data_IF_276093640302
#
_entry.id   IF_276093640302
#
_cell.length_a   1.000
_cell.length_b   1.000
_cell.length_c   1.000
_cell.angle_alpha   90.00
_cell.angle_beta   90.00
_cell.angle_gamma   90.00
#
_symmetry.space_group_name_H-M   'P 1'
#
loop_
_entity.id
_entity.type
_entity.pdbx_description
1 polymer ?
#
# COMPACT_ATOMS: atom_id res chain seq x y z
N UNK A 1 1.52 0.14 -33.66
CA UNK A 1 2.54 -0.39 -33.07
C UNK A 1 4.35 0.41 -33.79
N UNK A 2 4.75 0.10 -35.18
CA UNK A 2 5.71 0.42 -35.85
C UNK A 2 6.06 1.99 -35.35
N UNK A 3 5.02 2.83 -35.65
CA UNK A 3 5.11 4.36 -35.84
C UNK A 3 5.71 4.75 -34.68
N UNK A 4 5.07 3.67 -33.49
CA UNK A 4 5.44 4.21 -32.07
C UNK A 4 7.08 3.97 -31.84
N UNK A 5 7.12 3.00 -32.51
CA UNK A 5 9.02 2.75 -32.05
C UNK A 5 9.88 3.75 -33.05
N UNK A 6 9.17 3.77 -33.87
CA UNK A 6 10.08 4.82 -34.81
C UNK A 6 10.35 6.17 -34.49
N UNK A 7 9.18 6.89 -33.81
CA UNK A 7 8.91 8.43 -32.52
C UNK A 7 10.04 8.09 -31.62
N UNK A 8 10.67 7.12 -31.36
CA UNK A 8 12.03 6.79 -30.61
C UNK A 8 13.41 7.61 -30.88
N UNK A 9 13.54 6.91 -32.15
CA UNK A 9 14.61 6.59 -33.24
C UNK A 9 14.95 8.06 -33.62
N UNK A 10 14.04 8.27 -34.27
CA UNK A 10 14.07 9.79 -34.67
C UNK A 10 13.50 11.12 -33.94
N UNK A 11 14.52 12.46 -34.04
CA UNK A 11 13.89 13.06 -33.40
C UNK A 11 12.85 14.37 -34.25
N UNK A 12 12.88 14.40 -35.38
CA UNK A 12 12.42 15.08 -36.61
C UNK A 12 10.98 14.24 -36.87
N UNK A 13 10.55 12.77 -36.08
CA UNK A 13 9.23 12.18 -36.81
C UNK A 13 7.49 12.81 -36.90
N UNK A 14 7.91 13.95 -36.29
CA UNK A 14 6.57 14.74 -36.46
C UNK A 14 6.50 15.68 -38.01
N UNK A 15 7.68 15.56 -38.59
CA UNK A 15 7.38 16.13 -40.00
C UNK A 15 7.18 14.99 -41.58
N UNK A 16 7.93 13.62 -40.57
CA UNK A 16 7.60 12.06 -41.37
C UNK A 16 6.12 12.02 -41.45
N UNK A 17 5.42 12.17 -40.62
CA UNK A 17 3.87 11.55 -40.20
C UNK A 17 2.93 12.64 -41.32
N UNK A 18 2.49 11.97 -42.47
CA UNK A 18 1.53 11.94 -43.81
C UNK A 18 0.12 11.64 -43.42
N UNK A 19 0.52 10.14 -42.59
CA UNK A 19 -1.11 9.58 -42.65
C UNK A 19 -1.83 10.04 -40.96
N UNK A 20 -0.95 10.34 -39.99
CA UNK A 20 -1.50 9.87 -38.82
C UNK A 20 -1.16 11.19 -38.43
N UNK A 21 -1.64 12.15 -37.08
CA UNK A 21 -1.83 13.48 -36.47
C UNK A 21 -1.02 12.94 -35.40
N UNK A 22 0.52 13.79 -35.54
CA UNK A 22 1.44 13.88 -34.19
C UNK A 22 0.65 13.78 -32.35
N UNK A 23 -0.45 14.15 -32.69
CA UNK A 23 -1.30 13.97 -31.44
C UNK A 23 -1.61 12.70 -31.01
N UNK A 24 -2.34 11.84 -32.16
CA UNK A 24 -2.44 10.41 -32.12
C UNK A 24 -1.81 9.77 -31.65
N UNK A 25 -0.03 10.13 -32.33
CA UNK A 25 1.08 9.16 -31.78
C UNK A 25 1.26 9.58 -30.38
N UNK A 26 1.29 10.71 -29.67
CA UNK A 26 1.87 11.11 -28.49
C UNK A 26 0.74 10.35 -27.50
N UNK A 27 -0.50 10.43 -27.84
CA UNK A 27 -1.59 9.76 -26.81
C UNK A 27 -1.13 8.35 -27.10
N UNK A 28 -1.33 7.38 -28.21
CA UNK A 28 -0.55 5.76 -28.14
C UNK A 28 0.62 5.70 -27.46
N UNK A 29 2.18 6.73 -27.27
CA UNK A 29 3.08 6.66 -26.36
C UNK A 29 3.02 6.93 -25.04
N UNK A 30 2.03 7.66 -24.65
CA UNK A 30 1.33 8.02 -23.31
C UNK A 30 0.84 6.51 -22.82
N UNK A 31 -0.46 6.27 -23.52
CA UNK A 31 -1.11 5.08 -23.16
C UNK A 31 -0.39 3.58 -23.31
N UNK A 32 0.64 3.67 -23.86
CA UNK A 32 1.56 2.35 -24.30
C UNK A 32 2.88 2.28 -22.87
N UNK A 33 3.11 3.69 -22.57
CA UNK A 33 3.68 3.95 -21.22
C UNK A 33 3.30 3.90 -19.84
N UNK A 34 1.54 4.20 -19.98
CA UNK A 34 0.99 3.85 -18.48
C UNK A 34 0.43 2.33 -18.64
N UNK A 35 0.36 1.50 -19.69
CA UNK A 35 -0.03 -0.02 -19.66
C UNK A 35 1.64 -1.01 -18.90
N UNK A 36 2.48 -0.32 -19.87
CA UNK A 36 3.16 -0.97 -19.19
C UNK A 36 4.23 -0.74 -17.69
N UNK A 37 3.78 0.71 -16.84
CA UNK A 37 4.23 1.00 -15.78
C UNK A 37 2.91 0.13 -14.95
N UNK A 38 1.34 -0.10 -15.22
CA UNK A 38 0.31 -0.91 -14.88
C UNK A 38 0.85 -2.15 -15.07
N UNK A 39 1.45 -2.82 -15.88
CA UNK A 39 2.22 -4.33 -15.58
C UNK A 39 2.91 -4.63 -14.89
N UNK A 40 4.10 -3.34 -14.96
CA UNK A 40 5.32 -3.60 -13.86
C UNK A 40 4.63 -3.46 -12.39
N UNK A 41 4.02 -2.61 -12.12
CA UNK A 41 3.13 -2.68 -10.95
C UNK A 41 2.13 -3.22 -10.43
N UNK A 42 1.67 -3.90 -11.28
CA UNK A 42 1.20 -5.41 -11.13
C UNK A 42 1.49 -6.00 -9.95
N UNK A 43 0.95 -6.76 -8.79
CA UNK A 43 1.54 -6.96 -7.49
C UNK A 43 1.41 -8.41 -8.00
N UNK A 44 2.83 -9.25 -7.90
CA UNK A 44 2.83 -10.01 -8.20
C UNK A 44 2.47 -11.72 -7.30
N UNK A 45 2.85 -11.25 -6.45
CA UNK A 45 2.36 -12.20 -5.58
C UNK A 45 1.84 -10.97 -3.93
N UNK A 46 0.20 -12.23 -3.39
CA UNK A 46 0.46 -11.62 -2.13
C UNK A 46 1.43 -11.91 -1.18
N UNK A 47 2.29 -10.70 -0.26
CA UNK A 47 3.52 -11.02 0.82
C UNK A 47 3.53 -12.46 1.49
N UNK A 48 3.52 -12.56 2.62
CA UNK A 48 4.19 -13.41 3.35
C UNK A 48 2.81 -14.12 3.45
N UNK A 49 2.66 -15.50 3.70
CA UNK A 49 1.63 -16.24 3.36
C UNK A 49 0.81 -16.58 4.72
N UNK A 50 -0.81 -16.14 5.00
CA UNK A 50 -1.16 -16.06 6.14
C UNK A 50 -1.08 -16.96 7.12
N UNK A 51 -1.35 -16.77 8.30
CA UNK A 51 -0.91 -17.90 9.64
C UNK A 51 -2.63 -18.87 9.33
N UNK A 52 -2.76 -20.22 9.57
CA UNK A 52 -3.67 -21.07 9.57
C UNK A 52 -5.46 -20.34 9.67
N UNK A 53 -6.08 -20.94 8.69
CA UNK A 53 -7.35 -20.15 9.52
C UNK A 53 -8.32 -20.62 10.84
N UNK A 54 -8.08 -21.42 11.10
CA UNK A 54 -7.98 -21.65 12.70
C UNK A 54 -7.36 -21.39 13.60
N UNK A 55 -6.04 -20.50 13.61
CA UNK A 55 -5.93 -20.24 14.74
C UNK A 55 -6.07 -18.53 14.18
N UNK A 56 -6.60 -17.87 13.22
CA UNK A 56 -6.75 -16.56 13.05
C UNK A 56 -8.43 -16.65 13.77
N UNK A 57 -9.25 -17.82 13.49
CA UNK A 57 -10.61 -17.45 13.96
C UNK A 57 -10.46 -17.84 15.55
N UNK A 58 -9.61 -18.57 16.17
CA UNK A 58 -9.37 -18.54 17.58
C UNK A 58 -9.15 -17.19 17.89
N UNK A 59 -8.28 -16.85 17.32
CA UNK A 59 -7.78 -15.44 18.10
C UNK A 59 -8.67 -14.34 18.07
N UNK A 60 -9.69 -14.35 17.30
CA UNK A 60 -10.64 -13.59 17.07
C UNK A 60 -12.01 -13.44 17.74
N UNK A 61 -11.72 -14.98 17.77
CA UNK A 61 -12.61 -15.82 19.15
C UNK A 61 -12.51 -15.22 20.50
N UNK A 62 -11.38 -15.67 21.04
CA UNK A 62 -10.76 -15.56 22.86
C UNK A 62 -10.66 -13.66 22.53
N UNK A 63 -10.28 -12.91 22.46
CA UNK A 63 -10.21 -11.53 21.68
C UNK A 63 -11.26 -10.67 21.85
N UNK A 64 -12.37 -11.14 21.20
CA UNK A 64 -14.38 -10.96 21.36
C UNK A 64 -14.71 -11.14 22.72
N UNK A 65 -14.56 -12.42 23.45
CA UNK A 65 -14.89 -13.08 24.76
C UNK A 65 -13.85 -12.24 25.56
N UNK A 66 -12.84 -11.83 25.09
CA UNK A 66 -12.27 -11.15 26.23
C UNK A 66 -11.52 -9.52 25.93
N UNK A 67 -12.51 -8.29 25.51
CA UNK A 67 -11.76 -7.26 25.30
C UNK A 67 -11.40 -6.68 25.43
N UNK A 68 -10.95 -6.87 27.19
CA UNK A 68 -10.02 -6.35 27.62
C UNK A 68 -8.10 -6.41 26.76
N UNK A 69 -8.08 -7.46 26.77
CA UNK A 69 -7.31 -8.06 26.68
C UNK A 69 -6.09 -7.81 25.19
N UNK A 70 -5.29 -7.16 25.43
CA UNK A 70 -4.14 -7.19 24.48
C UNK A 70 -2.98 -8.51 23.46
N UNK A 71 -2.58 -8.31 22.29
CA UNK A 71 -1.85 -8.89 22.08
C UNK A 71 -1.11 -9.65 22.77
N UNK A 72 -0.31 -9.51 23.85
CA UNK A 72 0.60 -9.89 24.48
C UNK A 72 -0.10 -11.03 25.66
N UNK A 73 -0.84 -10.99 26.26
CA UNK A 73 -1.99 -11.93 26.96
C UNK A 73 -1.94 -13.04 26.01
N UNK A 74 -2.59 -12.66 24.77
CA UNK A 74 -3.46 -13.76 24.25
C UNK A 74 -2.36 -14.38 23.72
N UNK A 75 -0.96 -13.86 23.29
CA UNK A 75 0.13 -14.80 23.01
C UNK A 75 0.25 -15.93 23.84
N UNK A 76 0.35 -15.43 25.27
CA UNK A 76 0.70 -15.90 26.46
C UNK A 76 -0.32 -17.23 26.43
N UNK A 77 -1.26 -16.90 26.00
CA UNK A 77 -2.37 -18.30 26.37
C UNK A 77 -2.17 -18.89 24.87
N UNK A 78 -1.87 -18.21 23.85
CA UNK A 78 -1.91 -19.15 22.78
C UNK A 78 -0.59 -20.27 22.76
N UNK A 79 0.39 -19.90 23.85
CA UNK A 79 1.36 -20.58 23.82
C UNK A 79 1.41 -21.70 24.71
N UNK A 80 0.58 -21.43 26.02
CA UNK A 80 0.28 -22.50 26.72
C UNK A 80 -1.30 -22.99 25.97
N UNK A 81 -1.57 -23.20 25.18
CA UNK A 81 -2.26 -24.11 24.14
C UNK A 81 -1.20 -24.54 23.40
N UNK A 82 0.16 -24.67 23.02
CA UNK A 82 0.86 -25.42 22.05
C UNK A 82 0.80 -24.78 20.81
N UNK A 83 0.33 -23.55 20.47
CA UNK A 83 0.29 -22.91 19.41
C UNK A 83 1.87 -21.92 19.64
N UNK A 84 3.27 -22.14 17.96
CA UNK A 84 4.04 -21.48 18.01
C UNK A 84 3.77 -20.04 17.47
N UNK A 85 3.76 -18.98 17.62
CA UNK A 85 3.46 -17.88 16.54
C UNK A 85 3.45 -16.95 17.32
N UNK A 86 4.53 -15.77 16.73
CA UNK A 86 5.01 -14.89 16.85
C UNK A 86 3.86 -14.10 17.44
N UNK A 87 3.98 -12.90 18.97
CA UNK A 87 3.05 -11.79 19.13
C UNK A 87 2.15 -10.84 17.79
N UNK A 88 3.30 -10.64 16.92
CA UNK A 88 3.02 -9.68 16.28
C UNK A 88 1.91 -10.79 15.31
N UNK A 89 2.05 -11.32 14.71
CA UNK A 89 0.91 -12.18 14.41
C UNK A 89 -0.46 -11.85 15.00
N UNK A 90 -0.37 -11.96 15.90
CA UNK A 90 -1.16 -12.10 17.22
C UNK A 90 -2.14 -10.54 16.94
N UNK A 91 -0.79 -9.70 17.38
CA UNK A 91 -1.41 -8.39 17.01
C UNK A 91 -1.73 -7.86 15.53
N UNK A 92 -1.41 -8.58 14.45
CA UNK A 92 -2.44 -8.86 13.31
C UNK A 92 -3.79 -8.94 13.21
N UNK A 93 -3.96 -10.02 13.70
CA UNK A 93 -5.45 -10.86 13.83
C UNK A 93 -6.05 -9.99 14.60
N UNK A 94 -5.64 -9.23 15.80
CA UNK A 94 -6.95 -8.80 16.67
C UNK A 94 -7.64 -7.96 15.90
N UNK A 95 -8.97 -7.86 16.71
CA UNK A 95 -9.97 -6.82 16.15
C UNK A 95 -9.11 -4.99 16.43
N UNK A 96 -8.98 -4.28 15.35
CA UNK A 96 -8.67 -2.93 15.57
C UNK A 96 -9.93 -2.45 16.24
N UNK A 97 -9.81 -1.65 17.58
CA UNK A 97 -10.28 -0.94 18.75
C UNK A 97 -10.43 0.53 17.54
N UNK A 98 -11.60 0.99 18.03
CA UNK A 98 -11.83 2.19 17.48
C UNK A 98 -10.98 3.97 17.95
N UNK A 99 -10.29 4.35 16.99
CA UNK A 99 -9.41 5.44 16.85
C UNK A 99 -10.12 6.51 18.15
N UNK A 100 -10.03 6.51 19.33
CA UNK A 100 -10.32 7.57 20.39
C UNK A 100 -10.31 9.18 19.75
N UNK A 101 -11.36 10.09 18.89
CA UNK A 101 -11.22 10.74 18.44
C UNK A 101 -10.29 11.75 19.20
N UNK A 102 -10.85 11.84 20.54
CA UNK A 102 -9.96 12.82 21.53
C UNK A 102 -8.44 12.49 22.03
N UNK A 103 -7.88 11.64 21.63
CA UNK A 103 -6.42 11.21 21.30
C UNK A 103 -5.67 11.60 19.94
N UNK A 104 -6.33 11.92 19.13
CA UNK A 104 -5.68 12.74 18.05
C UNK A 104 -5.90 14.03 18.11
N UNK A 105 -4.32 14.48 17.99
CA UNK A 105 -4.17 16.06 17.38
C UNK A 105 -5.16 16.18 15.89
N UNK A 106 -5.67 17.36 15.69
CA UNK A 106 -5.55 17.81 14.40
C UNK A 106 -4.77 18.34 13.37
N UNK A 107 -4.90 17.56 12.28
CA UNK A 107 -3.52 18.40 11.47
C UNK A 107 -2.47 19.71 11.43
N UNK A 108 -4.25 20.79 11.86
CA UNK A 108 -3.45 21.79 12.48
C UNK A 108 -3.16 22.10 13.48
N UNK A 109 -2.90 21.56 14.86
CA UNK A 109 -2.36 21.19 16.14
C UNK A 109 -1.64 20.28 15.94
N UNK A 110 -1.26 19.53 15.19
CA UNK A 110 -0.07 18.98 14.85
C UNK A 110 1.10 19.94 14.03
N UNK A 111 0.40 20.32 13.02
CA UNK A 111 1.35 21.27 12.50
C UNK A 111 1.94 22.69 13.36
N UNK A 112 1.19 23.19 14.34
CA UNK A 112 1.49 24.24 14.64
C UNK A 112 2.38 24.20 16.33
N UNK A 113 2.29 22.69 16.59
CA UNK A 113 3.51 22.08 17.49
C UNK A 113 4.68 21.93 16.96
N UNK A 114 4.58 21.06 15.77
CA UNK A 114 5.61 20.76 14.87
C UNK A 114 6.60 21.69 14.45
N UNK A 115 5.76 22.98 13.08
CA UNK A 115 6.26 23.51 12.61
C UNK A 115 7.83 23.97 12.35
N UNK A 116 8.43 24.72 14.00
CA UNK A 116 9.63 25.29 14.28
C UNK A 116 10.31 24.03 14.00
N UNK A 117 10.27 22.61 14.02
CA UNK A 117 11.22 21.43 13.96
C UNK A 117 11.35 20.67 12.25
N UNK A 118 10.07 21.36 11.46
CA UNK A 118 10.10 20.74 10.24
C UNK A 118 11.02 21.32 8.94
N UNK A 119 11.46 20.81 8.17
CA UNK A 119 12.01 21.15 6.82
C UNK A 119 11.61 21.31 5.84
N UNK A 120 10.67 22.14 5.19
CA UNK A 120 10.01 22.40 4.09
C UNK A 120 10.65 21.89 2.78
N UNK A 121 11.10 21.29 2.18
CA UNK A 121 11.87 21.07 0.88
C UNK A 121 11.04 21.18 -0.27
N UNK A 122 10.60 22.37 -0.80
CA UNK A 122 10.07 21.94 -2.21
C UNK A 122 10.51 21.18 -3.61
N UNK A 123 10.02 20.38 -4.44
CA UNK A 123 10.49 19.59 -5.35
C UNK A 123 10.25 20.06 -6.58
N UNK A 124 9.89 21.07 -6.97
CA UNK A 124 9.32 21.54 -8.70
C UNK A 124 10.53 20.88 -9.40
#
# INVERSE_FOLDING_TARGET
>A
MKLVFLSYLDRDWREHLILVSPETLLEWRNNKLKIFWALISKRKKPGRPSAPWDIIKLIRRVAKENNVWGATKLHGLLLKLGHTICERTVSKYLPKRPSNPKKRLSWKEFYSLHADAMIVSDTF
#
